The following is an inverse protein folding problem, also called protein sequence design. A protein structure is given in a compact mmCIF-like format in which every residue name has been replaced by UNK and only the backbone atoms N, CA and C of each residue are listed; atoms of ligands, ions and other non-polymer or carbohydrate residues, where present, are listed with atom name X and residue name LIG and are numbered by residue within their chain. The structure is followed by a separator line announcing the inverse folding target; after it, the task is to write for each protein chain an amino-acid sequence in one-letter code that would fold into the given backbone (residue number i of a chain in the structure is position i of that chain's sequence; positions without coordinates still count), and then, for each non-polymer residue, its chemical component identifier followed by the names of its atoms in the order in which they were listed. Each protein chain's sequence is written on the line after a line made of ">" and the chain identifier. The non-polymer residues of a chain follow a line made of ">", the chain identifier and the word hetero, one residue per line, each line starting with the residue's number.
data_IF_674317090433
#
_entry.id   IF_674317090433
#
_cell.length_a   1.000
_cell.length_b   1.000
_cell.length_c   1.000
_cell.angle_alpha   90.00
_cell.angle_beta   90.00
_cell.angle_gamma   90.00
#
_symmetry.space_group_name_H-M   'P 1'
#
loop_
_entity.id
_entity.type
_entity.pdbx_description
1 polymer ?
#
# COMPACT_ATOMS: atom_id res chain seq x y z
N UNK A 1 45.07 -27.70 35.59
CA UNK A 1 43.40 -27.47 35.87
C UNK A 1 43.13 -25.65 35.37
N UNK A 2 43.64 -25.05 34.41
CA UNK A 2 43.25 -23.61 34.14
C UNK A 2 42.12 -23.35 32.81
N UNK A 3 40.87 -23.11 33.02
CA UNK A 3 39.71 -22.78 31.86
C UNK A 3 40.27 -21.49 31.33
N UNK A 4 40.66 -21.97 29.94
CA UNK A 4 41.04 -20.81 29.13
C UNK A 4 39.29 -19.61 29.52
N UNK A 5 39.45 -18.74 29.36
CA UNK A 5 38.90 -17.23 29.57
C UNK A 5 37.91 -17.66 28.26
N UNK A 6 36.62 -17.49 28.07
CA UNK A 6 35.98 -16.90 26.96
C UNK A 6 35.82 -15.43 26.58
N UNK A 7 36.19 -15.03 25.59
CA UNK A 7 36.24 -13.53 25.62
C UNK A 7 34.81 -13.64 24.79
N UNK A 8 33.79 -12.30 25.89
CA UNK A 8 32.55 -11.92 25.64
C UNK A 8 32.53 -11.09 24.96
N UNK A 9 32.41 -11.28 23.87
CA UNK A 9 31.64 -10.24 22.71
C UNK A 9 30.65 -9.02 23.25
N UNK A 10 30.82 -8.80 23.90
CA UNK A 10 30.27 -6.94 24.74
C UNK A 10 29.71 -6.51 23.08
N UNK A 11 28.25 -6.09 23.06
CA UNK A 11 27.45 -5.53 21.93
C UNK A 11 27.59 -4.19 22.31
N UNK A 12 28.35 -3.12 21.72
CA UNK A 12 28.29 -1.70 22.18
C UNK A 12 26.97 -0.93 22.58
N UNK A 13 25.95 -1.78 22.29
CA UNK A 13 24.90 -0.94 22.73
C UNK A 13 24.32 -1.59 24.22
N UNK A 14 24.72 -2.69 24.94
CA UNK A 14 24.63 -2.95 25.99
C UNK A 14 25.88 -2.20 27.24
N UNK A 15 26.60 -1.46 26.40
CA UNK A 15 27.96 -0.84 27.19
C UNK A 15 27.42 0.52 28.20
N UNK A 16 25.97 0.93 27.31
CA UNK A 16 25.30 2.48 27.70
C UNK A 16 24.46 1.78 29.09
N UNK A 17 23.78 1.06 28.79
CA UNK A 17 22.99 0.92 29.55
C UNK A 17 23.81 0.01 31.29
N UNK A 18 25.15 -0.37 31.48
CA UNK A 18 25.79 -1.14 32.09
C UNK A 18 26.83 -0.13 32.64
N UNK A 19 26.82 1.00 32.27
CA UNK A 19 27.74 2.07 32.50
C UNK A 19 27.15 3.48 33.15
N UNK A 20 25.46 3.37 33.52
CA UNK A 20 24.73 4.37 34.56
C UNK A 20 24.50 3.21 35.68
N UNK A 21 24.72 2.20 35.96
CA UNK A 21 24.75 2.09 37.37
C UNK A 21 26.04 1.71 38.56
N UNK A 22 27.56 2.54 37.86
CA UNK A 22 27.91 2.47 38.71
C UNK A 22 28.30 3.53 39.84
N UNK A 23 27.36 4.83 39.25
CA UNK A 23 26.88 5.78 40.35
C UNK A 23 26.00 5.52 41.59
N UNK A 24 25.93 3.94 41.60
CA UNK A 24 25.15 3.42 43.18
C UNK A 24 25.85 3.43 44.30
N UNK A 25 27.35 4.01 44.58
CA UNK A 25 27.92 4.19 45.55
C UNK A 25 27.98 5.57 46.65
N UNK A 26 26.78 6.22 47.02
CA UNK A 26 26.76 6.50 48.63
C UNK A 26 26.07 7.04 49.34
N UNK A 27 25.47 6.12 50.24
CA UNK A 27 25.07 6.75 51.67
C UNK A 27 22.91 6.59 51.87
N UNK A 28 22.48 5.40 51.59
CA UNK A 28 21.89 5.70 52.34
C UNK A 28 21.73 5.63 54.31
N UNK A 29 21.54 6.83 54.23
CA UNK A 29 21.69 7.14 56.13
C UNK A 29 21.43 8.16 56.05
N UNK A 30 20.05 8.61 56.98
CA UNK A 30 19.66 9.80 57.52
C UNK A 30 18.33 10.21 57.18
N UNK A 31 16.98 10.20 57.22
CA UNK A 31 15.88 10.80 57.42
C UNK A 31 16.02 11.84 57.76
N UNK A 32 16.21 13.20 57.20
CA UNK A 32 16.10 14.42 57.16
C UNK A 32 16.52 15.86 55.84
N UNK A 33 16.10 16.56 55.84
CA UNK A 33 16.65 17.21 54.80
C UNK A 33 17.02 17.23 53.94
N UNK A 34 18.64 16.58 54.04
CA UNK A 34 19.81 16.45 53.43
C UNK A 34 19.59 15.53 52.06
N UNK A 35 18.61 14.73 52.82
CA UNK A 35 17.93 13.04 51.90
C UNK A 35 17.14 13.94 50.77
N UNK A 36 16.40 14.28 50.45
CA UNK A 36 15.53 15.59 49.75
C UNK A 36 16.30 15.70 48.60
N UNK A 37 17.13 16.82 49.65
CA UNK A 37 18.05 18.02 48.54
C UNK A 37 18.58 17.00 47.77
N UNK A 38 19.60 16.03 48.12
CA UNK A 38 20.63 14.84 47.48
C UNK A 38 19.71 14.32 45.89
N UNK A 39 18.08 14.01 46.68
CA UNK A 39 16.85 13.29 45.44
C UNK A 39 17.21 14.07 44.51
N UNK A 40 16.51 15.69 45.14
CA UNK A 40 16.54 16.83 43.96
C UNK A 40 17.55 16.82 42.99
N UNK A 41 19.12 16.72 43.51
CA UNK A 41 20.42 17.14 42.44
C UNK A 41 20.45 16.09 41.78
N UNK A 42 20.02 14.65 42.44
CA UNK A 42 20.67 13.54 41.65
C UNK A 42 19.16 13.45 40.39
N UNK A 43 18.16 13.73 40.77
CA UNK A 43 17.47 13.56 39.75
C UNK A 43 17.40 14.45 38.99
N UNK A 44 17.49 16.11 38.75
CA UNK A 44 17.74 17.24 38.37
C UNK A 44 19.31 16.78 37.16
N UNK A 45 20.36 15.75 37.39
CA UNK A 45 21.06 15.71 37.03
C UNK A 45 21.00 14.39 36.05
N UNK A 46 20.05 12.97 36.23
CA UNK A 46 19.80 12.84 35.56
C UNK A 46 18.26 13.13 34.33
N UNK A 47 17.54 13.88 34.77
CA UNK A 47 16.84 14.24 33.57
C UNK A 47 18.03 15.61 32.87
N UNK A 48 19.18 15.90 33.05
CA UNK A 48 19.70 16.99 32.23
C UNK A 48 20.34 16.07 31.04
N UNK A 49 20.58 14.69 31.91
CA UNK A 49 21.18 13.19 31.09
C UNK A 49 20.15 12.81 30.39
N UNK A 50 19.24 13.12 29.99
CA UNK A 50 17.99 12.19 29.49
C UNK A 50 18.02 11.16 30.33
N UNK A 51 18.23 10.18 31.54
CA UNK A 51 18.09 9.42 32.53
C UNK A 51 16.10 9.72 33.04
N UNK A 52 15.70 9.86 32.22
CA UNK A 52 14.19 9.96 32.81
C UNK A 52 13.83 8.90 34.26
N UNK A 53 14.27 7.23 33.34
CA UNK A 53 13.81 6.21 34.58
C UNK A 53 14.53 6.73 35.63
N UNK A 54 15.38 6.84 36.04
CA UNK A 54 16.46 6.66 37.11
C UNK A 54 15.78 8.41 37.97
N UNK A 55 15.61 8.97 37.10
CA UNK A 55 14.98 10.36 37.46
C UNK A 55 13.31 10.32 38.13
N UNK A 56 12.97 9.49 37.40
CA UNK A 56 11.75 8.96 38.12
C UNK A 56 11.86 7.93 39.03
N UNK A 57 12.50 6.71 39.42
CA UNK A 57 12.87 5.88 40.58
C UNK A 57 12.80 6.44 41.46
N UNK A 58 14.31 7.19 41.92
CA UNK A 58 14.79 8.24 42.98
C UNK A 58 13.43 9.30 43.51
N UNK A 59 12.75 9.67 42.65
CA UNK A 59 11.88 10.60 43.03
C UNK A 59 10.64 10.73 43.63
N UNK A 60 10.24 8.73 43.64
CA UNK A 60 9.30 8.01 43.48
C UNK A 60 9.59 7.74 44.98
N UNK A 61 10.65 7.25 45.97
CA UNK A 61 11.41 7.27 46.75
C UNK A 61 10.91 7.95 48.20
N UNK A 62 10.76 9.12 48.06
CA UNK A 62 10.21 10.62 49.22
C UNK A 62 8.90 11.12 48.54
N UNK A 63 8.38 11.04 47.38
CA UNK A 63 7.15 12.01 46.91
C UNK A 63 6.26 11.61 47.97
N UNK A 64 6.02 10.58 47.99
CA UNK A 64 4.53 10.86 49.09
C UNK A 64 4.59 10.70 50.45
N UNK A 65 6.22 10.99 50.89
CA UNK A 65 6.20 11.31 52.29
C UNK A 65 7.14 12.91 52.61
N UNK A 66 7.06 13.71 51.03
CA UNK A 66 7.76 14.61 51.51
C UNK A 66 6.56 15.94 50.96
N UNK A 67 6.45 17.09 52.35
CA UNK A 67 6.40 18.13 51.30
C UNK A 67 6.59 19.36 50.52
N UNK A 68 7.92 18.54 49.83
CA UNK A 68 8.81 19.18 48.90
C UNK A 68 7.98 19.75 47.56
N UNK A 69 7.25 20.47 47.45
CA UNK A 69 6.82 21.59 45.88
C UNK A 69 7.45 20.87 44.93
N UNK A 70 8.99 21.59 44.76
CA UNK A 70 10.10 20.52 44.33
C UNK A 70 9.86 19.21 43.51
N UNK A 71 10.31 18.41 44.90
CA UNK A 71 10.13 17.35 44.37
C UNK A 71 8.70 16.49 43.63
N UNK A 72 7.24 17.48 44.03
CA UNK A 72 6.32 17.07 43.07
C UNK A 72 6.43 17.14 41.46
N UNK A 73 7.03 18.24 41.35
CA UNK A 73 7.51 19.11 40.09
C UNK A 73 8.01 18.20 39.60
N UNK A 74 9.22 17.89 39.96
CA UNK A 74 9.93 17.43 39.31
C UNK A 74 9.52 15.51 38.95
N UNK A 75 8.88 15.37 40.05
CA UNK A 75 8.01 13.48 39.69
C UNK A 75 7.26 13.78 38.71
N UNK A 76 6.25 14.58 39.13
CA UNK A 76 4.65 15.33 37.71
C UNK A 76 6.10 14.98 36.61
N UNK A 77 6.83 15.98 36.14
CA UNK A 77 7.16 16.34 34.84
C UNK A 77 8.13 14.90 34.24
N UNK A 78 9.03 13.87 35.17
CA UNK A 78 9.38 12.72 34.57
C UNK A 78 8.12 11.81 34.22
N UNK A 79 7.33 11.45 35.37
CA UNK A 79 6.13 11.07 35.33
C UNK A 79 5.50 11.25 33.96
N UNK A 80 4.60 12.12 33.69
CA UNK A 80 4.18 12.55 32.87
C UNK A 80 4.76 12.22 31.33
N UNK A 81 5.94 12.86 31.10
CA UNK A 81 6.77 12.55 29.82
C UNK A 81 6.58 10.97 29.69
N UNK A 82 6.88 10.65 30.87
CA UNK A 82 7.50 8.66 30.24
C UNK A 82 6.34 7.97 30.63
N UNK A 83 5.16 8.17 31.22
CA UNK A 83 3.88 8.05 30.38
C UNK A 83 3.31 8.14 29.55
N UNK A 84 3.32 9.52 29.01
CA UNK A 84 3.14 9.85 27.44
C UNK A 84 3.80 8.99 26.10
N UNK A 85 5.24 8.73 26.77
CA UNK A 85 5.67 8.10 25.55
C UNK A 85 5.47 6.40 25.59
N UNK A 86 4.96 6.26 26.67
CA UNK A 86 3.95 5.03 26.86
C UNK A 86 2.87 4.33 26.46
N UNK A 87 1.92 5.92 26.13
CA UNK A 87 0.86 5.41 25.91
C UNK A 87 1.03 5.54 24.59
N UNK A 88 2.02 6.47 23.88
CA UNK A 88 2.17 7.05 22.46
C UNK A 88 2.64 5.27 21.57
N UNK A 89 3.47 5.16 22.26
CA UNK A 89 4.57 3.62 21.11
C UNK A 89 4.06 2.40 22.04
N UNK A 90 3.78 2.40 23.15
CA UNK A 90 3.55 0.95 23.91
C UNK A 90 1.87 0.72 23.19
N UNK A 91 1.08 1.53 23.81
CA UNK A 91 -0.33 1.69 23.49
C UNK A 91 -1.13 1.89 22.72
N UNK A 92 -0.19 2.82 21.77
CA UNK A 92 -0.89 3.21 20.82
C UNK A 92 -2.14 4.56 21.08
N UNK A 93 -2.57 5.21 22.25
CA UNK A 93 -3.08 5.26 22.84
C UNK A 93 -2.82 7.09 22.55
N UNK A 94 -3.06 7.74 21.61
CA UNK A 94 -2.78 9.35 21.30
C UNK A 94 -3.38 10.26 22.45
N UNK A 95 -4.55 9.89 22.81
CA UNK A 95 -5.70 10.98 23.43
C UNK A 95 -5.02 10.98 24.77
N UNK A 96 -4.28 9.48 25.50
CA UNK A 96 -3.91 9.65 27.09
C UNK A 96 -2.23 10.28 26.48
N UNK A 97 -1.91 10.03 25.98
CA UNK A 97 -0.33 10.70 25.58
C UNK A 97 -0.71 11.95 25.42
N UNK A 98 -1.60 12.78 24.87
CA UNK A 98 -1.52 14.08 24.89
C UNK A 98 -2.40 14.39 26.50
N UNK A 99 -3.17 13.74 27.14
CA UNK A 99 -3.56 14.38 28.36
C UNK A 99 -2.66 14.20 29.35
N UNK A 100 -1.57 13.32 29.25
CA UNK A 100 -0.52 13.62 30.23
C UNK A 100 1.08 14.94 29.46
N UNK A 101 0.54 14.80 28.67
CA UNK A 101 1.74 16.16 27.99
C UNK A 101 1.57 17.23 28.55
N UNK A 102 -0.03 17.53 28.46
CA UNK A 102 -0.55 18.53 28.85
C UNK A 102 -1.19 18.71 30.50
N UNK A 103 -0.87 18.19 31.44
CA UNK A 103 -1.04 17.80 32.90
C UNK A 103 0.68 17.70 32.88
N UNK A 104 1.71 17.73 32.17
CA UNK A 104 3.02 18.46 32.40
C UNK A 104 3.48 19.56 33.19
N UNK A 105 4.29 20.17 34.16
CA UNK A 105 4.39 21.22 34.72
C UNK A 105 5.21 22.03 34.13
N UNK A 106 5.25 22.90 33.69
CA UNK A 106 5.81 23.67 32.61
C UNK A 106 7.24 23.88 32.79
N UNK A 107 7.72 23.78 33.97
CA UNK A 107 8.81 24.24 34.51
C UNK A 107 9.74 22.73 33.93
N UNK A 108 9.52 22.57 33.03
CA UNK A 108 10.11 20.81 32.05
C UNK A 108 11.08 21.88 31.20
N UNK A 109 10.56 22.69 30.36
CA UNK A 109 10.71 24.03 30.13
C UNK A 109 11.99 24.40 30.25
N UNK A 110 13.00 24.21 31.45
CA UNK A 110 14.76 24.83 32.19
C UNK A 110 15.15 23.93 31.36
N UNK A 111 14.80 21.83 31.34
CA UNK A 111 15.83 21.56 30.92
C UNK A 111 15.40 21.64 29.46
N UNK A 112 17.36 21.33 28.53
CA UNK A 112 17.07 21.87 27.20
C UNK A 112 16.93 20.32 26.90
N UNK A 113 17.38 18.93 26.96
CA UNK A 113 17.45 18.05 26.43
C UNK A 113 15.66 17.22 26.92
N UNK A 114 15.46 17.46 27.82
CA UNK A 114 13.99 16.98 28.51
C UNK A 114 12.69 17.92 26.98
N UNK A 115 13.05 19.39 27.54
CA UNK A 115 12.37 20.13 26.52
C UNK A 115 12.41 19.52 25.18
N UNK A 116 13.33 19.30 24.67
CA UNK A 116 13.62 18.63 22.83
C UNK A 116 13.27 17.37 23.03
N UNK A 117 12.85 16.36 23.56
CA UNK A 117 12.57 14.79 23.76
C UNK A 117 10.67 15.30 23.72
N UNK A 118 10.30 16.29 24.55
CA UNK A 118 8.99 16.47 24.95
C UNK A 118 8.21 16.90 23.73
N UNK A 119 9.32 18.45 22.98
CA UNK A 119 9.26 18.96 21.65
C UNK A 119 8.32 18.04 20.39
N UNK A 120 9.22 16.72 20.55
CA UNK A 120 9.57 15.67 19.61
C UNK A 120 7.80 14.75 19.63
N UNK A 121 7.79 14.28 21.35
CA UNK A 121 6.53 13.77 21.60
C UNK A 121 5.33 14.41 20.94
N UNK A 122 5.50 15.52 21.21
CA UNK A 122 4.30 16.53 21.01
C UNK A 122 3.77 16.69 19.17
N UNK A 123 5.00 17.16 18.71
CA UNK A 123 4.93 16.59 17.35
C UNK A 123 4.53 15.37 16.61
N UNK A 124 4.93 14.14 17.10
CA UNK A 124 4.59 12.69 16.46
C UNK A 124 3.05 12.48 17.02
N UNK A 125 2.69 12.92 18.56
CA UNK A 125 1.22 12.97 18.49
C UNK A 125 0.23 13.67 17.81
N UNK A 126 0.67 14.89 17.18
CA UNK A 126 -0.35 15.95 16.43
C UNK A 126 0.53 15.68 14.75
N UNK A 127 0.99 14.56 14.80
CA UNK A 127 1.65 13.93 13.51
C UNK A 127 0.29 12.81 13.19
N UNK A 128 -0.07 11.97 14.27
CA UNK A 128 -0.65 11.07 14.23
C UNK A 128 -2.03 11.21 14.16
N UNK A 129 -2.54 12.24 15.03
CA UNK A 129 -4.03 12.80 15.26
C UNK A 129 -4.35 13.72 14.01
N UNK A 130 -3.32 14.04 13.01
CA UNK A 130 -3.88 14.93 11.84
C UNK A 130 -3.86 13.62 10.67
N UNK A 131 -3.30 13.18 10.76
CA UNK A 131 -2.79 11.08 10.12
C UNK A 131 -4.71 10.93 10.00
N UNK A 132 -5.00 10.49 11.83
CA UNK A 132 -6.39 10.01 11.94
C UNK A 132 -7.57 10.70 10.96
N UNK A 133 -7.70 12.07 10.75
CA UNK A 133 -8.32 12.86 10.15
C UNK A 133 -7.69 12.69 8.82
N UNK A 134 -7.39 12.49 8.10
CA UNK A 134 -7.03 12.59 7.02
C UNK A 134 -7.25 11.10 6.29
N UNK A 135 -7.10 10.12 7.10
CA UNK A 135 -8.01 8.74 7.03
C UNK A 135 -9.76 9.13 7.05
N UNK A 136 -10.57 10.14 7.67
CA UNK A 136 -11.39 10.09 7.58
C UNK A 136 -12.30 10.67 5.89
N UNK A 137 -11.10 11.36 5.47
CA UNK A 137 -11.38 12.18 4.19
C UNK A 137 -11.21 10.89 3.21
N UNK A 138 -9.91 10.20 3.40
CA UNK A 138 -9.87 8.84 2.46
C UNK A 138 -10.96 8.07 2.38
N UNK A 139 -11.51 7.87 3.69
CA UNK A 139 -12.67 7.15 3.71
C UNK A 139 -13.90 7.26 2.83
N UNK A 140 -14.38 8.84 2.63
CA UNK A 140 -15.49 9.67 2.11
C UNK A 140 -15.26 9.82 0.70
N UNK A 141 -13.75 10.09 0.23
CA UNK A 141 -12.86 9.95 -1.53
C UNK A 141 -13.05 8.53 -1.84
N UNK A 142 -12.79 7.68 -1.28
CA UNK A 142 -13.33 6.01 -1.89
C UNK A 142 -14.33 6.05 -1.91
N UNK A 143 -15.43 6.13 -0.71
CA UNK A 143 -17.04 6.37 -1.43
C UNK A 143 -17.56 6.46 -2.50
N UNK A 144 -17.34 8.35 -2.74
CA UNK A 144 -17.44 8.68 -4.09
C UNK A 144 -16.87 8.11 -5.36
N UNK A 145 -16.07 7.54 -5.38
CA UNK A 145 -15.33 6.71 -6.40
C UNK A 145 -15.77 5.58 -6.90
N UNK A 146 -16.93 4.73 -5.77
CA UNK A 146 -17.38 3.37 -5.74
C UNK A 146 -18.85 3.94 -6.06
N UNK A 147 -19.62 4.99 -5.90
CA UNK A 147 -20.41 5.23 -6.46
C UNK A 147 -20.61 5.06 -7.85
N UNK A 148 -19.31 5.69 -9.32
CA UNK A 148 -19.59 5.68 -10.45
C UNK A 148 -19.43 4.48 -10.46
N UNK A 149 -19.13 3.18 -10.19
CA UNK A 149 -19.69 1.91 -10.81
C UNK A 149 -18.88 1.53 -12.13
N UNK A 150 -17.24 2.02 -12.32
CA UNK A 150 -16.55 1.72 -13.21
C UNK A 150 -15.51 1.11 -12.97
N UNK A 151 -14.71 0.21 -14.08
CA UNK A 151 -13.38 -0.22 -13.65
C UNK A 151 -12.23 1.15 -13.11
N UNK A 152 -11.92 2.25 -13.73
CA UNK A 152 -10.85 2.61 -12.94
C UNK A 152 -10.87 3.54 -12.04
N UNK A 153 -12.45 3.86 -11.59
CA UNK A 153 -12.97 4.34 -10.67
C UNK A 153 -12.51 3.94 -9.19
N UNK A 154 -12.80 2.25 -9.42
CA UNK A 154 -12.72 0.80 -8.27
C UNK A 154 -11.26 1.00 -8.04
N UNK A 155 -10.50 1.12 -9.29
CA UNK A 155 -9.13 0.91 -9.34
C UNK A 155 -8.14 2.08 -8.50
N UNK A 156 -8.58 3.38 -8.84
CA UNK A 156 -8.56 4.28 -8.04
C UNK A 156 -8.57 4.36 -6.48
N UNK A 157 -10.26 3.60 -5.99
CA UNK A 157 -10.63 3.47 -5.00
C UNK A 157 -9.74 2.52 -4.24
N UNK A 158 -9.33 1.15 -4.93
CA UNK A 158 -8.24 0.46 -4.70
C UNK A 158 -6.97 0.68 -4.10
N UNK A 159 -6.29 1.73 -4.62
CA UNK A 159 -4.91 2.16 -4.77
C UNK A 159 -4.82 3.04 -3.34
N UNK A 160 -5.80 4.05 -3.01
CA UNK A 160 -6.54 4.64 -1.74
C UNK A 160 -7.06 3.96 -0.53
N UNK A 161 -7.56 2.67 -0.94
CA UNK A 161 -8.05 1.80 0.37
C UNK A 161 -7.07 0.97 0.73
N UNK A 162 -5.76 1.12 0.14
CA UNK A 162 -5.23 0.21 0.15
C UNK A 162 -4.41 0.14 1.73
N UNK A 163 -4.51 -1.10 2.29
CA UNK A 163 -4.15 -1.09 3.82
C UNK A 163 -2.40 -1.17 4.01
N UNK A 164 -1.97 -2.07 3.19
CA UNK A 164 -0.63 -2.00 3.50
C UNK A 164 0.19 -0.63 3.20
N UNK A 165 -0.55 0.16 2.34
CA UNK A 165 0.02 1.58 1.91
C UNK A 165 -0.18 2.59 2.92
N UNK A 166 -0.85 2.39 3.87
CA UNK A 166 -1.89 3.13 4.96
C UNK A 166 -0.65 3.60 6.20
N UNK A 167 0.04 4.64 6.27
CA UNK A 167 0.87 4.93 7.87
C UNK A 167 0.29 4.38 8.76
N UNK A 168 0.61 3.94 9.50
CA UNK A 168 -0.32 3.69 11.25
C UNK A 168 -1.30 2.76 11.32
N UNK A 169 -1.74 2.03 10.22
CA UNK A 169 -2.95 1.67 10.11
C UNK A 169 -3.37 0.95 11.13
N UNK A 170 -2.40 0.22 11.66
CA UNK A 170 -2.47 -0.64 13.24
C UNK A 170 -2.71 0.06 14.07
N UNK A 171 -1.96 1.63 14.52
CA UNK A 171 -2.93 2.85 15.31
C UNK A 171 -4.07 3.54 14.96
N UNK A 172 -4.88 2.94 13.96
CA UNK A 172 -6.43 3.59 13.39
C UNK A 172 -6.92 3.15 14.75
N UNK A 173 -8.08 4.16 14.96
CA UNK A 173 -9.67 4.16 15.21
C UNK A 173 -10.31 2.75 15.25
N UNK A 174 -10.27 2.04 15.89
CA UNK A 174 -11.62 0.79 15.56
C UNK A 174 -12.32 1.03 14.13
N UNK A 175 -13.08 1.96 14.47
CA UNK A 175 -14.12 2.48 13.36
C UNK A 175 -13.70 2.72 11.76
N UNK A 176 -12.67 3.22 11.76
CA UNK A 176 -12.00 3.13 10.49
C UNK A 176 -11.28 2.02 9.71
N UNK A 177 -10.30 1.30 10.31
CA UNK A 177 -10.27 0.51 10.24
C UNK A 177 -10.78 -0.51 9.65
N UNK A 178 -12.50 -1.05 10.21
CA UNK A 178 -13.61 -1.56 9.67
C UNK A 178 -13.94 -1.35 8.95
N UNK A 179 -13.88 0.25 8.57
CA UNK A 179 -14.28 0.65 7.47
C UNK A 179 -13.77 0.45 6.54
N UNK A 180 -12.45 0.45 6.45
CA UNK A 180 -11.14 0.65 5.32
C UNK A 180 -11.62 -1.02 4.94
N UNK A 181 -11.59 -1.87 5.71
CA UNK A 181 -11.18 -3.09 5.79
C UNK A 181 -12.61 -3.86 5.07
N UNK A 182 -14.11 -2.97 5.70
CA UNK A 182 -14.96 -3.46 4.29
C UNK A 182 -14.86 -2.76 3.13
N UNK A 183 -14.74 -1.46 2.51
CA UNK A 183 -14.55 -1.02 1.30
C UNK A 183 -13.29 -1.45 0.65
N UNK A 184 -12.41 -1.88 1.28
CA UNK A 184 -11.37 -3.08 0.50
C UNK A 184 -12.07 -3.99 -0.04
N UNK A 185 -13.16 -4.62 0.66
CA UNK A 185 -13.45 -5.98 0.24
C UNK A 185 -15.08 -5.65 -0.65
N UNK A 186 -15.81 -4.76 -0.55
CA UNK A 186 -16.54 -3.83 -1.72
C UNK A 186 -15.83 -3.94 -2.87
N UNK A 187 -14.85 -2.65 -3.13
CA UNK A 187 -14.03 -2.44 -4.50
C UNK A 187 -13.63 -3.66 -4.91
N UNK A 188 -13.11 -4.97 -3.81
CA UNK A 188 -12.55 -6.11 -4.74
C UNK A 188 -14.05 -6.81 -5.85
N UNK A 189 -14.54 -7.06 -4.66
CA UNK A 189 -16.04 -7.39 -5.42
C UNK A 189 -16.72 -6.96 -6.79
N UNK A 190 -17.31 -5.38 -6.40
CA UNK A 190 -17.19 -4.53 -7.80
C UNK A 190 -16.35 -4.82 -8.48
N UNK A 191 -14.82 -4.69 -8.47
CA UNK A 191 -14.00 -5.17 -9.63
C UNK A 191 -14.43 -6.60 -10.40
N UNK A 192 -14.38 -7.36 -9.65
CA UNK A 192 -14.58 -8.72 -9.65
C UNK A 192 -16.14 -9.04 -10.47
N UNK A 193 -17.49 -7.99 -10.65
CA UNK A 193 -18.38 -7.88 -11.39
C UNK A 193 -17.87 -7.81 -12.24
N UNK A 194 -17.34 -6.08 -12.52
CA UNK A 194 -17.00 -5.22 -13.76
C UNK A 194 -16.58 -6.26 -14.54
N UNK A 195 -15.56 -7.22 -14.18
CA UNK A 195 -14.74 -7.95 -15.12
C UNK A 195 -15.51 -9.24 -15.03
N UNK A 196 -16.01 -9.57 -14.86
CA UNK A 196 -17.20 -10.88 -15.22
C UNK A 196 -18.09 -10.06 -16.85
N UNK A 197 -18.73 -9.19 -16.41
CA UNK A 197 -19.35 -8.36 -17.29
C UNK A 197 -18.85 -8.24 -18.79
N UNK A 198 -17.56 -8.06 -18.34
CA UNK A 198 -16.54 -7.63 -19.70
C UNK A 198 -16.29 -9.14 -20.11
N UNK A 199 -16.32 -9.80 -19.48
CA UNK A 199 -16.09 -11.15 -20.45
C UNK A 199 -16.83 -11.13 -21.02
N UNK A 200 -17.94 -11.67 -20.43
CA UNK A 200 -19.60 -12.14 -21.06
C UNK A 200 -19.65 -11.10 -22.62
N UNK A 201 -19.51 -10.13 -22.11
CA UNK A 201 -19.26 -9.26 -23.45
C UNK A 201 -19.10 -9.67 -24.31
N UNK A 202 -17.43 -9.70 -24.26
CA UNK A 202 -16.41 -10.46 -24.94
C UNK A 202 -16.81 -11.85 -25.78
N UNK A 203 -17.43 -12.90 -24.94
CA UNK A 203 -17.62 -13.91 -24.81
C UNK A 203 -19.22 -13.95 -26.01
N UNK A 204 -20.03 -13.19 -25.72
CA UNK A 204 -20.89 -13.14 -26.85
C UNK A 204 -20.69 -12.14 -28.15
N UNK A 205 -19.60 -11.71 -28.30
CA UNK A 205 -18.71 -10.50 -29.78
C UNK A 205 -18.76 -11.92 -29.93
N UNK A 206 -17.66 -12.91 -29.40
CA UNK A 206 -17.36 -13.49 -30.16
C UNK A 206 -17.82 -15.16 -30.80
N UNK A 207 -19.33 -15.14 -30.06
CA UNK A 207 -19.83 -15.84 -30.40
C UNK A 207 -20.73 -15.69 -32.20
N UNK A 208 -20.95 -14.10 -31.68
CA UNK A 208 -21.82 -13.45 -33.12
C UNK A 208 -20.73 -13.55 -33.90
N UNK A 209 -19.58 -13.01 -34.14
CA UNK A 209 -18.35 -13.25 -34.98
C UNK A 209 -18.17 -14.72 -36.04
N UNK A 210 -18.51 -15.58 -34.53
CA UNK A 210 -18.40 -17.09 -35.07
C UNK A 210 -19.23 -17.19 -36.18
N UNK A 211 -20.76 -16.81 -35.51
CA UNK A 211 -21.98 -17.25 -36.32
C UNK A 211 -21.47 -16.79 -37.95
N UNK A 212 -21.81 -15.05 -38.16
CA UNK A 212 -21.45 -14.43 -39.05
C UNK A 212 -20.61 -14.71 -40.20
N UNK A 213 -19.37 -15.38 -39.67
CA UNK A 213 -18.05 -16.04 -40.11
C UNK A 213 -18.89 -17.34 -40.63
N UNK A 214 -19.28 -18.66 -40.39
CA UNK A 214 -20.07 -19.80 -40.52
C UNK A 214 -21.19 -19.41 -41.67
N UNK A 215 -22.04 -18.30 -41.63
CA UNK A 215 -22.86 -17.72 -42.33
C UNK A 215 -22.40 -17.44 -43.71
N UNK A 216 -20.87 -16.61 -43.62
CA UNK A 216 -20.27 -16.48 -45.06
C UNK A 216 -19.85 -17.36 -45.63
N UNK A 217 -19.29 -18.85 -44.94
CA UNK A 217 -18.41 -19.83 -45.45
C UNK A 217 -19.85 -20.38 -46.28
N UNK A 218 -20.82 -20.69 -45.61
CA UNK A 218 -21.88 -21.31 -46.14
C UNK A 218 -22.33 -20.26 -47.65
N UNK A 219 -22.84 -18.54 -47.52
CA UNK A 219 -22.71 -18.47 -48.68
C UNK A 219 -22.14 -18.16 -50.01
N UNK A 220 -21.10 -18.87 -49.43
CA UNK A 220 -19.45 -19.24 -50.46
C UNK A 220 -19.77 -20.03 -51.19
N UNK A 221 -20.67 -20.93 -51.15
CA UNK A 221 -21.18 -22.02 -51.87
C UNK A 221 -20.08 -23.36 -51.72
N UNK A 222 -20.06 -24.19 -52.14
CA UNK A 222 -19.33 -25.48 -52.32
C UNK A 222 -18.83 -25.65 -53.67
N UNK A 223 -18.90 -24.63 -54.01
CA UNK A 223 -18.50 -24.16 -55.17
C UNK A 223 -16.92 -23.76 -55.71
N UNK A 224 -15.91 -24.45 -56.41
CA UNK A 224 -14.48 -23.66 -56.68
C UNK A 224 -15.04 -22.30 -57.39
N UNK A 225 -14.49 -21.19 -56.52
CA UNK A 225 -14.13 -19.55 -56.79
C UNK A 225 -12.82 -19.20 -56.83
N UNK A 226 -12.39 -19.20 -58.29
CA UNK A 226 -11.14 -18.82 -58.93
C UNK A 226 -11.24 -16.98 -58.82
N UNK A 227 -10.09 -16.39 -58.69
CA UNK A 227 -9.50 -15.08 -58.75
C UNK A 227 -9.37 -14.84 -60.37
N UNK A 228 -9.86 -13.83 -60.88
CA UNK A 228 -9.61 -13.27 -62.34
C UNK A 228 -9.50 -11.99 -62.12
N UNK A 229 -7.91 -11.46 -62.23
CA UNK A 229 -6.96 -10.60 -62.02
C UNK A 229 -7.96 -9.36 -62.94
N UNK A 230 -7.99 -9.37 -64.38
CA UNK A 230 -8.48 -8.37 -65.25
C UNK A 230 -9.88 -8.00 -64.88
N UNK A 231 -10.67 -8.52 -64.24
CA UNK A 231 -12.59 -8.24 -63.72
C UNK A 231 -12.48 -7.77 -62.04
N UNK A 232 -11.01 -8.00 -61.59
CA UNK A 232 -10.97 -7.97 -59.81
C UNK A 232 -12.01 -8.62 -59.08
N UNK A 233 -12.35 -9.80 -59.70
CA UNK A 233 -13.67 -10.70 -58.85
C UNK A 233 -13.15 -12.07 -59.01
N UNK A 234 -13.65 -12.84 -57.84
CA UNK A 234 -13.65 -14.11 -58.13
C UNK A 234 -14.78 -15.32 -58.78
N UNK A 235 -14.72 -15.62 -59.85
CA UNK A 235 -15.80 -16.15 -60.18
C UNK A 235 -16.01 -17.88 -60.26
N UNK A 236 -17.30 -18.40 -60.29
CA UNK A 236 -17.10 -19.92 -60.45
C UNK A 236 -16.32 -20.19 -62.11
N UNK A 237 -16.73 -21.52 -61.91
CA UNK A 237 -15.92 -22.41 -63.71
C UNK A 237 -17.49 -21.69 -64.74
N UNK A 238 -18.28 -21.64 -63.84
CA UNK A 238 -20.02 -21.25 -64.60
C UNK A 238 -19.66 -19.78 -65.18
N UNK A 239 -19.53 -18.80 -64.33
CA UNK A 239 -19.47 -17.38 -64.62
C UNK A 239 -17.69 -17.09 -65.01
N UNK A 240 -17.22 -17.94 -65.23
CA UNK A 240 -16.07 -17.72 -66.48
C UNK A 240 -16.63 -18.09 -67.71
N UNK A 241 -16.52 -19.10 -67.62
CA UNK A 241 -17.56 -19.10 -69.33
C UNK A 241 -18.55 -18.29 -69.38
N UNK A 242 -19.80 -17.50 -69.15
CA UNK A 242 -20.26 -16.48 -69.39
C UNK A 242 -19.29 -15.37 -69.90
N UNK A 243 -18.48 -14.95 -69.49
CA UNK A 243 -17.66 -13.87 -68.96
C UNK A 243 -16.70 -14.01 -70.56
N UNK A 244 -15.95 -15.20 -70.84
CA UNK A 244 -15.66 -15.54 -71.95
C UNK A 244 -16.46 -15.84 -73.60
N UNK A 245 -18.01 -16.12 -73.01
CA UNK A 245 -18.64 -15.95 -74.13
C UNK A 245 -18.93 -14.61 -74.94
N UNK A 246 -19.32 -13.18 -73.78
CA UNK A 246 -19.62 -12.27 -73.65
C UNK A 246 -18.06 -11.59 -75.17
N UNK A 247 -16.58 -12.03 -74.67
CA UNK A 247 -15.92 -11.28 -75.30
C UNK A 247 -15.05 -12.36 -76.25
N UNK A 248 -15.37 -13.68 -76.16
CA UNK A 248 -14.29 -14.90 -77.21
C UNK A 248 -13.38 -14.42 -76.92
N UNK A 249 -12.76 -14.04 -76.12
CA UNK A 249 -11.20 -13.78 -75.22
C UNK A 249 -10.66 -14.58 -74.31
N UNK A 250 -9.55 -15.45 -74.41
CA UNK A 250 -9.02 -15.78 -73.17
C UNK A 250 -8.77 -15.14 -72.27
N UNK A 251 -8.07 -15.89 -71.19
CA UNK A 251 -8.21 -14.93 -69.78
C UNK A 251 -7.77 -15.38 -68.68
N UNK A 252 -6.59 -14.85 -67.96
CA UNK A 252 -6.39 -15.54 -66.67
C UNK A 252 -7.03 -15.46 -65.23
N UNK A 253 -6.70 -16.55 -64.78
CA UNK A 253 -6.91 -16.98 -63.51
C UNK A 253 -6.23 -17.19 -62.46
N UNK A 254 -6.68 -16.95 -60.96
CA UNK A 254 -5.51 -17.88 -60.08
C UNK A 254 -6.62 -18.84 -59.85
N UNK A 255 -6.09 -20.35 -59.60
CA UNK A 255 -5.98 -21.44 -59.41
C UNK A 255 -5.99 -21.74 -57.59
N UNK A 256 -6.17 -22.84 -57.16
CA UNK A 256 -6.39 -22.75 -55.69
C UNK A 256 -4.72 -23.03 -55.28
N UNK A 257 -3.82 -23.37 -56.11
CA UNK A 257 -2.78 -23.52 -55.25
C UNK A 257 -1.41 -21.82 -55.68
N UNK A 258 -2.81 -20.52 -55.64
CA UNK A 258 -1.80 -19.70 -56.34
C UNK A 258 -0.96 -19.31 -57.37
N UNK A 259 -1.39 -20.09 -58.75
CA UNK A 259 -0.66 -20.60 -60.01
C UNK A 259 -1.89 -19.87 -60.64
N UNK A 260 -1.32 -19.07 -61.54
CA UNK A 260 -2.25 -18.11 -62.94
C UNK A 260 -2.10 -19.67 -64.08
N UNK A 261 -3.34 -19.46 -64.56
CA UNK A 261 -4.01 -20.45 -65.68
C UNK A 261 -4.69 -19.73 -66.35
N UNK A 262 -4.49 -20.04 -68.05
CA UNK A 262 -5.76 -19.46 -68.87
C UNK A 262 -6.85 -20.29 -68.99
N UNK A 263 -7.93 -19.18 -68.93
CA UNK A 263 -9.35 -20.04 -69.33
C UNK A 263 -9.55 -19.57 -70.97
N UNK A 264 -9.32 -21.21 -71.40
CA UNK A 264 -9.64 -21.26 -73.34
C UNK A 264 -10.64 -22.32 -73.23
N UNK A 265 -12.03 -22.17 -73.65
CA UNK A 265 -12.81 -23.87 -73.35
C UNK A 265 -12.71 -24.34 -74.58
N UNK A 266 -11.99 -23.69 -75.66
CA UNK A 266 -11.57 -24.08 -76.93
C UNK A 266 -10.54 -24.59 -77.54
N UNK A 267 -9.15 -24.64 -76.35
CA UNK A 267 -8.08 -25.12 -76.42
C UNK A 267 -8.21 -26.75 -76.11
N UNK A 268 -7.58 -27.89 -77.25
CA UNK A 268 -7.49 -29.57 -76.98
C UNK A 268 -6.33 -29.86 -76.13
N UNK A 269 -5.38 -28.24 -75.76
CA UNK A 269 -4.27 -29.08 -74.61
C UNK A 269 -4.94 -27.93 -73.13
N UNK A 270 -4.47 -28.48 -72.33
CA UNK A 270 -4.20 -27.44 -71.11
C UNK A 270 -3.26 -26.88 -71.28
N UNK A 271 -2.89 -25.57 -71.46
CA UNK A 271 -1.85 -24.37 -71.41
C UNK A 271 -1.22 -24.17 -70.00
N UNK A 272 -0.14 -24.78 -70.10
CA UNK A 272 1.28 -24.97 -69.08
C UNK A 272 1.25 -23.21 -68.71
N UNK A 273 1.73 -23.66 -67.45
CA UNK A 273 2.21 -21.85 -67.22
C UNK A 273 3.38 -21.20 -68.21
N UNK A 274 2.84 -20.32 -68.46
CA UNK A 274 3.90 -19.51 -69.34
C UNK A 274 5.28 -18.80 -68.27
N UNK A 275 6.57 -19.67 -67.75
CA UNK A 275 7.59 -19.44 -66.94
C UNK A 275 7.72 -17.85 -67.16
#
# INVERSE_FOLDING_TARGET
>A
MNIKGKEININKKILIVVGIIVLVGIGFIGKGKNEEKRIIENSVKAIEAGDYEYARTALASVVDGSNSKKIDKLWNIVTCYQNATDQLYSYNNIEKAKEYLDKMDSDYKKYDKLKADVDKVKEEVKSREDYIKEVDKIIEEVEKLMEVKDWDSYKKAQEMANIDKLKYYSELPERQRKRLDELYGEINDGLSEIRNEINKKEEALREENNKKAEELEEQQGTEPRYFVPHLNKRLTMEEMQEEYNKTSTPFDYIGDAGMTYMFNPGSAKPTEPAY
#
